data_IF_788610318338
#
_entry.id   IF_788610318338
#
_cell.length_a   1.000
_cell.length_b   1.000
_cell.length_c   1.000
_cell.angle_alpha   90.00
_cell.angle_beta   90.00
_cell.angle_gamma   90.00
#
_symmetry.space_group_name_H-M   'P 1'
#
loop_
_entity.id
_entity.type
_entity.pdbx_description
1 polymer ?
#
# COMPACT_ATOMS: atom_id res chain seq x y z
N UNK A 1 5.44 -4.09 -12.21
CA UNK A 1 4.45 -2.79 -12.96
C UNK A 1 3.08 -3.18 -12.46
N UNK A 2 2.33 -3.89 -13.51
CA UNK A 2 1.06 -4.21 -13.45
C UNK A 2 0.37 -4.79 -12.27
N UNK A 3 1.44 -5.79 -11.50
CA UNK A 3 1.12 -6.37 -10.43
C UNK A 3 1.14 -5.23 -9.30
N UNK A 4 2.41 -4.25 -9.15
CA UNK A 4 1.79 -2.92 -8.87
C UNK A 4 0.87 -2.63 -8.13
N UNK A 5 0.42 -2.29 -9.34
CA UNK A 5 -0.98 -1.88 -9.49
C UNK A 5 -2.11 -2.69 -9.24
N UNK A 6 -2.27 -3.99 -9.74
CA UNK A 6 -3.61 -4.53 -8.69
C UNK A 6 -3.22 -4.48 -6.98
N UNK A 7 -1.91 -4.59 -6.61
CA UNK A 7 -1.80 -4.73 -5.01
C UNK A 7 -2.40 -2.89 -4.67
N UNK A 8 -1.56 -2.16 -5.36
CA UNK A 8 -2.32 -0.50 -4.75
C UNK A 8 -3.97 -0.60 -5.08
N UNK A 9 -4.53 -1.80 -5.94
CA UNK A 9 -5.95 -1.83 -6.19
C UNK A 9 -6.55 -2.54 -4.67
N UNK A 10 -5.87 -3.80 -4.16
CA UNK A 10 -6.08 -3.97 -3.16
C UNK A 10 -5.87 -3.40 -1.86
N UNK A 11 -5.15 -2.80 -1.72
CA UNK A 11 -5.18 -1.79 -0.51
C UNK A 11 -6.12 -1.00 -0.63
N UNK A 12 -7.04 -0.02 -1.12
CA UNK A 12 -7.69 0.79 -1.71
C UNK A 12 -9.33 0.14 -1.83
N UNK A 13 -9.23 -1.69 -2.07
CA UNK A 13 -10.35 -2.02 -1.77
C UNK A 13 -10.48 -2.80 -0.68
N UNK A 14 -9.85 -2.52 0.50
CA UNK A 14 -9.62 -3.16 1.38
C UNK A 14 -9.44 -5.05 1.28
N UNK A 15 -8.55 -5.42 0.52
CA UNK A 15 -8.74 -6.60 0.35
C UNK A 15 -9.21 -7.15 -0.64
N UNK A 16 -10.47 -7.16 -1.20
CA UNK A 16 -11.17 -7.73 -2.17
C UNK A 16 -10.42 -8.72 -2.93
N UNK A 17 -10.98 -9.28 -3.56
CA UNK A 17 -10.67 -10.14 -5.06
C UNK A 17 -10.79 -9.20 -6.03
N UNK A 18 -9.73 -9.10 -6.72
CA UNK A 18 -9.93 -8.51 -8.23
C UNK A 18 -10.46 -9.52 -8.99
N UNK A 19 -11.02 -8.88 -9.44
CA UNK A 19 -11.91 -9.32 -10.89
C UNK A 19 -12.65 -10.54 -10.38
N UNK A 20 -13.52 -10.15 -9.38
CA UNK A 20 -14.30 -11.24 -8.38
C UNK A 20 -15.43 -11.80 -9.55
N UNK A 21 -16.20 -10.96 -10.47
CA UNK A 21 -17.08 -11.59 -11.34
C UNK A 21 -16.62 -13.04 -12.58
N UNK A 22 -15.21 -13.31 -12.32
CA UNK A 22 -14.63 -13.94 -13.53
C UNK A 22 -14.01 -14.90 -13.11
N UNK A 23 -14.12 -16.35 -13.50
CA UNK A 23 -13.14 -17.55 -13.40
C UNK A 23 -11.51 -16.97 -13.81
N UNK A 24 -11.07 -17.84 -13.76
CA UNK A 24 -9.49 -17.58 -13.63
C UNK A 24 -8.86 -17.74 -14.79
N UNK A 25 -9.53 -18.50 -16.02
CA UNK A 25 -9.50 -18.78 -17.25
C UNK A 25 -9.83 -17.12 -18.32
N UNK A 26 -11.00 -16.78 -17.32
CA UNK A 26 -11.72 -15.41 -17.75
C UNK A 26 -10.70 -14.15 -17.81
N UNK A 27 -10.03 -14.02 -16.94
CA UNK A 27 -8.88 -13.02 -16.35
C UNK A 27 -7.52 -12.95 -17.25
N UNK A 28 -7.48 -13.84 -18.21
CA UNK A 28 -6.39 -13.65 -19.22
C UNK A 28 -6.83 -13.07 -20.14
N UNK A 29 -7.62 -13.25 -20.88
CA UNK A 29 -8.36 -12.51 -22.05
C UNK A 29 -8.35 -10.76 -21.65
N UNK A 30 -9.29 -10.53 -20.02
CA UNK A 30 -9.07 -9.18 -19.85
C UNK A 30 -8.10 -8.56 -19.72
N UNK A 31 -7.07 -8.78 -19.23
CA UNK A 31 -5.94 -8.78 -18.87
C UNK A 31 -5.07 -8.24 -19.95
N UNK A 32 -5.75 -9.35 -20.87
CA UNK A 32 -4.57 -8.95 -22.91
C UNK A 32 -5.27 -7.83 -23.71
N UNK A 33 -6.51 -7.75 -23.44
CA UNK A 33 -7.58 -6.73 -23.77
C UNK A 33 -7.07 -4.90 -23.08
N UNK A 34 -6.03 -5.44 -21.92
CA UNK A 34 -6.32 -4.06 -21.71
C UNK A 34 -7.17 -4.02 -20.06
N UNK A 35 -8.07 -4.51 -20.10
CA UNK A 35 -8.63 -4.26 -18.87
C UNK A 35 -8.39 -4.68 -17.47
N UNK A 36 -8.75 -3.64 -16.28
CA UNK A 36 -8.21 -3.77 -14.96
C UNK A 36 -9.53 -3.52 -14.06
N UNK A 37 -9.53 -4.01 -13.25
CA UNK A 37 -10.66 -3.93 -12.05
C UNK A 37 -10.61 -2.74 -11.77
N UNK A 38 -12.30 -2.20 -11.48
CA UNK A 38 -12.89 -0.28 -11.62
C UNK A 38 -12.17 -0.31 -9.98
N UNK A 39 -11.59 1.08 -10.75
CA UNK A 39 -10.61 1.70 -9.34
C UNK A 39 -11.56 1.97 -8.09
N UNK A 40 -11.53 1.55 -7.41
CA UNK A 40 -12.45 1.91 -5.93
C UNK A 40 -12.22 3.67 -5.63
N UNK A 41 -13.53 4.07 -5.20
CA UNK A 41 -13.85 5.68 -4.96
C UNK A 41 -13.21 6.34 -3.69
N UNK A 42 -12.35 5.10 -3.18
CA UNK A 42 -11.34 5.21 -1.62
C UNK A 42 -10.12 5.89 -2.25
N UNK A 43 -9.66 5.27 -3.58
CA UNK A 43 -8.62 5.65 -3.68
C UNK A 43 -8.00 7.54 -3.85
N UNK A 44 -9.06 7.87 -4.28
CA UNK A 44 -8.94 9.44 -4.45
C UNK A 44 -8.60 9.56 -6.09
N UNK A 45 -8.14 10.95 -6.61
CA UNK A 45 -7.98 11.08 -7.58
C UNK A 45 -6.40 11.15 -7.89
N UNK A 46 -5.57 11.22 -7.31
CA UNK A 46 -4.26 10.89 -6.87
C UNK A 46 -3.82 9.38 -7.16
N UNK A 47 -4.18 8.34 -6.30
CA UNK A 47 -4.41 6.85 -6.94
C UNK A 47 -4.80 6.84 -7.88
N UNK A 48 -5.99 7.56 -8.10
CA UNK A 48 -6.64 7.16 -9.23
C UNK A 48 -5.69 7.21 -10.71
N UNK A 49 -5.28 8.52 -10.72
CA UNK A 49 -4.01 8.89 -11.70
C UNK A 49 -2.72 7.40 -12.34
N UNK A 50 -2.63 7.40 -10.61
CA UNK A 50 -1.30 6.53 -10.43
C UNK A 50 -2.02 5.10 -11.59
N UNK A 51 -2.68 4.38 -10.87
CA UNK A 51 -3.11 3.20 -11.24
C UNK A 51 -4.07 3.07 -12.47
N UNK A 52 -4.00 4.21 -13.19
CA UNK A 52 -4.46 4.28 -14.92
C UNK A 52 -2.92 4.00 -15.19
N UNK A 53 -1.88 4.66 -15.11
CA UNK A 53 -0.21 4.57 -15.12
C UNK A 53 -0.29 3.38 -15.02
N UNK A 54 -0.11 3.01 -13.77
CA UNK A 54 0.24 1.19 -13.91
C UNK A 54 -0.06 0.16 -14.92
N UNK A 55 -1.89 0.40 -15.04
CA UNK A 55 -2.24 -0.39 -15.68
C UNK A 55 -2.25 -0.13 -17.32
N UNK A 56 -1.67 0.59 -17.60
CA UNK A 56 -1.08 0.96 -19.13
C UNK A 56 -1.15 -0.09 -20.02
N UNK A 57 -1.40 -0.76 -20.97
CA UNK A 57 -1.47 -2.12 -21.79
C UNK A 57 0.26 -2.12 -22.37
N UNK A 58 0.72 -1.25 -23.06
CA UNK A 58 1.74 -0.90 -23.75
C UNK A 58 2.77 -1.07 -22.23
N UNK A 59 3.54 -1.93 -21.83
CA UNK A 59 4.26 -1.62 -20.86
C UNK A 59 5.55 -0.34 -20.65
N UNK A 60 5.57 -0.01 -21.99
CA UNK A 60 7.07 0.98 -22.31
C UNK A 60 5.81 2.48 -21.97
N UNK A 61 4.38 2.36 -21.61
CA UNK A 61 4.18 3.66 -21.60
C UNK A 61 4.14 3.43 -19.94
N UNK A 62 3.78 2.31 -19.84
CA UNK A 62 3.62 2.06 -17.95
C UNK A 62 4.99 2.95 -17.26
N UNK A 63 4.33 3.48 -15.78
CA UNK A 63 5.21 4.18 -15.02
C UNK A 63 5.91 2.82 -14.43
N UNK A 64 7.48 3.12 -14.65
CA UNK A 64 8.58 2.27 -14.02
C UNK A 64 8.13 2.37 -12.22
N UNK A 65 9.28 1.67 -11.79
CA UNK A 65 9.02 1.53 -10.17
C UNK A 65 9.73 2.91 -9.69
N UNK A 66 10.88 3.28 -10.29
CA UNK A 66 11.50 4.47 -9.72
C UNK A 66 10.75 6.17 -9.81
N UNK A 67 9.91 6.12 -10.87
CA UNK A 67 8.79 7.09 -10.90
C UNK A 67 7.41 6.94 -9.94
N UNK A 68 7.43 5.45 -9.46
CA UNK A 68 6.08 5.25 -8.73
C UNK A 68 6.61 5.40 -7.56
N UNK A 69 7.91 5.19 -7.13
CA UNK A 69 8.36 5.61 -5.81
C UNK A 69 8.45 7.18 -5.91
N UNK A 70 8.83 8.09 -6.84
CA UNK A 70 8.94 9.46 -6.58
C UNK A 70 7.79 9.87 -6.57
N UNK A 71 6.58 9.61 -7.48
CA UNK A 71 5.37 10.08 -7.12
C UNK A 71 4.68 9.92 -6.16
N UNK A 72 4.46 8.72 -4.99
CA UNK A 72 4.26 8.47 -4.21
C UNK A 72 4.40 9.04 -2.65
N UNK A 73 6.40 8.62 -3.32
CA UNK A 73 7.13 9.60 -1.80
C UNK A 73 6.99 10.62 -1.62
N UNK A 74 6.62 11.78 -2.67
CA UNK A 74 6.37 13.28 -2.92
C UNK A 74 4.59 13.81 -2.26
N UNK A 75 4.11 12.81 -2.64
CA UNK A 75 2.81 13.04 -2.72
C UNK A 75 2.69 12.77 -0.55
N UNK A 76 3.33 11.90 -0.40
CA UNK A 76 3.02 11.48 0.96
C UNK A 76 3.55 12.34 1.88
N UNK A 77 5.19 13.44 1.30
CA UNK A 77 5.94 14.38 2.32
C UNK A 77 4.85 15.63 1.80
N UNK A 78 4.20 16.04 0.72
CA UNK A 78 3.43 17.16 1.05
C UNK A 78 2.83 17.38 1.58
N UNK A 79 1.72 16.06 1.61
CA UNK A 79 0.47 16.03 2.38
C UNK A 79 0.80 15.57 3.78
N UNK A 80 2.31 15.69 4.12
CA UNK A 80 2.70 15.13 6.02
C UNK A 80 2.01 14.03 6.21
N UNK A 81 1.40 13.09 5.33
CA UNK A 81 0.94 11.33 5.27
C UNK A 81 2.05 10.24 6.30
N UNK A 82 3.53 11.08 6.18
CA UNK A 82 4.51 10.18 7.23
C UNK A 82 4.67 10.58 8.24
N UNK A 83 4.02 11.23 8.39
CA UNK A 83 4.25 11.66 10.04
C UNK A 83 3.38 10.96 11.19
N UNK A 84 3.82 10.85 12.42
CA UNK A 84 3.74 10.33 13.46
C UNK A 84 1.79 10.79 13.81
N UNK A 85 1.57 11.78 13.71
CA UNK A 85 0.28 12.75 13.90
C UNK A 85 -0.57 11.94 12.69
N UNK A 86 -0.26 12.31 11.86
CA UNK A 86 -1.20 11.51 10.55
C UNK A 86 -1.29 10.20 10.06
N UNK A 87 0.33 9.65 10.34
CA UNK A 87 -0.50 7.89 10.64
C UNK A 87 -1.39 7.45 11.28
N UNK A 88 -2.85 7.51 10.70
CA UNK A 88 -3.72 6.35 11.53
C UNK A 88 -3.20 5.38 11.90
N UNK A 89 -2.45 5.07 12.85
CA UNK A 89 -2.23 3.66 13.30
C UNK A 89 -3.50 3.01 12.82
N UNK A 90 -3.16 1.58 12.38
CA UNK A 90 -4.26 1.16 11.54
C UNK A 90 -5.43 0.41 12.29
N UNK A 91 -5.54 0.91 13.76
CA UNK A 91 -6.73 0.64 14.33
C UNK A 91 -7.60 1.97 14.45
N UNK A 92 -6.88 2.89 13.65
CA UNK A 92 -8.35 4.24 13.67
C UNK A 92 -8.93 4.53 12.32
N UNK A 93 -8.77 2.92 11.28
CA UNK A 93 -9.64 3.31 10.30
C UNK A 93 -11.42 2.89 10.71
N UNK A 94 -11.90 3.58 10.46
CA UNK A 94 -13.48 3.24 11.00
C UNK A 94 -14.39 2.17 10.52
N UNK A 95 -14.73 1.56 11.28
CA UNK A 95 -14.77 0.13 10.82
C UNK A 95 -14.34 -1.00 10.42
N UNK A 96 -13.11 -0.69 11.19
CA UNK A 96 -11.86 -1.74 11.31
C UNK A 96 -11.25 -1.99 12.73
N UNK A 97 -12.02 -3.22 13.03
CA UNK A 97 -11.20 -3.83 14.69
C UNK A 97 -10.13 -4.52 14.38
N UNK A 98 -9.13 -4.35 15.01
CA UNK A 98 -8.01 -5.43 15.20
C UNK A 98 -7.85 -5.08 16.62
N UNK A 99 -7.37 -7.04 17.23
CA UNK A 99 -7.22 -6.74 18.76
C UNK A 99 -5.88 -7.40 18.97
N UNK A 100 -5.11 -6.88 20.08
CA UNK A 100 -3.66 -6.70 20.50
C UNK A 100 -3.08 -8.01 20.97
N UNK A 101 -2.05 -8.71 19.13
CA UNK A 101 -1.32 -9.84 20.21
C UNK A 101 -0.27 -9.68 20.93
N UNK A 102 -0.02 -9.70 22.02
CA UNK A 102 1.42 -10.68 22.55
C UNK A 102 1.69 -10.82 22.47
N UNK A 103 2.99 -10.75 21.82
CA UNK A 103 4.15 -11.93 21.12
C UNK A 103 4.25 -11.76 19.44
N UNK A 104 4.93 -11.76 19.04
CA UNK A 104 6.07 -12.41 17.83
C UNK A 104 7.49 -12.26 18.44
N UNK A 105 7.90 -13.10 18.70
CA UNK A 105 9.65 -13.26 18.73
C UNK A 105 10.71 -13.44 17.52
N UNK A 106 9.72 -12.87 16.32
CA UNK A 106 10.77 -12.84 15.26
C UNK A 106 10.74 -11.64 13.83
N UNK A 107 9.26 -10.60 14.19
CA UNK A 107 9.51 -9.56 13.43
C UNK A 107 9.41 -8.28 14.08
N UNK A 108 10.21 -7.77 14.24
CA UNK A 108 10.28 -6.26 14.42
C UNK A 108 10.45 -5.38 13.37
N UNK A 109 9.51 -4.62 13.04
CA UNK A 109 9.40 -3.88 11.75
C UNK A 109 10.52 -2.80 11.67
N UNK A 110 11.44 -2.15 10.78
CA UNK A 110 12.88 -1.89 10.99
C UNK A 110 12.38 -0.03 10.35
N UNK A 111 12.84 0.96 10.85
CA UNK A 111 12.71 2.29 10.61
C UNK A 111 14.17 2.96 9.94
N UNK A 112 13.87 3.96 9.36
CA UNK A 112 15.16 4.72 9.00
C UNK A 112 15.26 5.38 10.02
N UNK A 113 16.61 5.52 9.82
CA UNK A 113 16.95 6.65 11.11
C UNK A 113 17.78 7.59 10.47
N UNK A 114 17.53 8.77 10.77
CA UNK A 114 18.33 10.10 10.28
C UNK A 114 19.10 10.48 11.24
N UNK A 115 20.45 11.35 11.16
CA UNK A 115 21.03 12.06 11.64
C UNK A 115 20.54 13.33 12.39
N UNK A 116 21.16 14.10 12.78
CA UNK A 116 21.04 15.61 13.33
C UNK A 116 21.08 16.65 12.13
N UNK A 117 21.57 16.23 11.11
CA UNK A 117 21.38 17.14 9.98
C UNK A 117 20.51 16.36 8.66
N UNK A 118 19.31 15.71 9.22
CA UNK A 118 18.44 14.90 8.55
C UNK A 118 18.93 13.73 7.23
N UNK A 119 20.09 13.87 7.53
CA UNK A 119 20.71 12.31 6.53
C UNK A 119 20.76 11.25 7.10
N UNK A 120 19.89 10.04 6.08
CA UNK A 120 19.94 9.01 6.40
C UNK A 120 21.55 8.16 6.72
N UNK A 121 21.31 7.32 7.89
CA UNK A 121 22.19 6.70 8.59
C UNK A 121 22.10 5.18 8.75
N UNK A 122 21.08 5.02 8.89
CA UNK A 122 20.68 2.86 8.80
C UNK A 122 19.65 3.11 9.15
N UNK A 123 19.63 1.43 9.18
CA UNK A 123 18.23 0.70 9.44
C UNK A 123 18.01 0.31 11.03
N UNK A 124 17.05 0.55 11.84
CA UNK A 124 17.22 0.25 13.10
C UNK A 124 15.70 -0.53 13.56
N UNK A 125 15.91 -1.84 14.65
CA UNK A 125 14.34 -1.82 14.58
C UNK A 125 13.55 -1.06 15.57
N UNK A 126 12.13 -0.77 14.77
CA UNK A 126 11.01 0.13 14.98
C UNK A 126 10.55 0.08 16.43
N UNK A 127 11.10 1.83 17.17
CA UNK A 127 10.86 1.36 18.94
C UNK A 127 9.24 1.14 19.34
N UNK A 128 9.21 0.54 20.40
CA UNK A 128 7.55 0.43 20.71
C UNK A 128 6.69 1.01 21.18
N UNK A 129 6.94 2.09 20.90
CA UNK A 129 5.69 3.50 20.40
C UNK A 129 5.49 3.10 19.43
N UNK A 130 6.12 2.45 18.39
CA UNK A 130 5.80 2.62 16.87
C UNK A 130 5.05 1.15 16.53
N UNK A 131 5.52 0.43 16.94
CA UNK A 131 4.83 -1.28 17.24
C UNK A 131 3.58 -1.42 17.67
N UNK A 132 3.14 -0.45 18.83
CA UNK A 132 2.34 -0.21 19.54
C UNK A 132 1.08 -0.29 18.36
N UNK A 133 1.68 -0.22 16.68
CA UNK A 133 0.33 0.19 15.64
C UNK A 133 -0.04 -0.41 14.34
N UNK A 134 1.00 -1.49 14.67
CA UNK A 134 1.24 -1.88 13.25
C UNK A 134 0.90 -3.46 13.09
N UNK A 135 0.78 -4.09 14.27
CA UNK A 135 0.88 -5.58 13.88
C UNK A 135 -0.11 -6.65 14.15
N UNK A 136 -1.27 -6.96 13.32
CA UNK A 136 -2.47 -7.80 13.84
C UNK A 136 -2.81 -8.78 12.59
N UNK A 137 -3.77 -10.17 13.30
CA UNK A 137 -4.36 -11.37 12.42
C UNK A 137 -5.67 -11.20 12.61
N UNK A 138 -6.44 -11.65 12.12
CA UNK A 138 -7.66 -12.56 12.15
C UNK A 138 -8.11 -13.48 13.13
N UNK A 139 -8.92 -13.65 14.16
CA UNK A 139 -8.85 -14.94 15.14
C UNK A 139 -9.56 -15.73 14.14
N UNK A 140 -8.60 -17.32 13.66
CA UNK A 140 -9.59 -18.37 12.74
C UNK A 140 -10.45 -18.65 13.55
N UNK A 141 -11.98 -18.64 13.43
CA UNK A 141 -12.85 -19.53 13.93
C UNK A 141 -12.93 -20.47 13.68
#
# INVERSE_FOLDING_TARGET
>A
MWSMGILVWEIFSNAARPYSHVANDGVTALVQAGKYPDIPKLAGEFMTKIMKQLFKLNPSERLNAQMFYNEIHTHCKDNKYLSLEKLTTINKIEGVHRDRLEHWDGYVPQVVVYDKNGKEKDWEDAPAEMLANVVWREKAT
#
